data_IF_250937630994
#
_entry.id   IF_250937630994
#
_cell.length_a   1.000
_cell.length_b   1.000
_cell.length_c   1.000
_cell.angle_alpha   90.00
_cell.angle_beta   90.00
_cell.angle_gamma   90.00
#
_symmetry.space_group_name_H-M   'P 1'
#
loop_
_entity.id
_entity.type
_entity.pdbx_description
1 polymer ?
#
# COMPACT_ATOMS: atom_id res chain seq x y z
N UNK A 1 -2.35 32.24 -12.33
CA UNK A 1 -1.07 32.26 -12.59
C UNK A 1 -0.96 30.64 -13.66
N UNK A 2 -1.50 30.78 -15.22
CA UNK A 2 -0.99 29.49 -16.07
C UNK A 2 0.07 28.74 -15.69
N UNK A 3 -0.26 27.36 -15.52
CA UNK A 3 0.56 26.61 -15.27
C UNK A 3 1.59 26.08 -16.38
N UNK A 4 2.20 26.76 -17.33
CA UNK A 4 2.99 26.32 -18.65
C UNK A 4 3.57 24.76 -18.06
N UNK A 5 2.81 23.91 -18.08
CA UNK A 5 3.50 21.94 -18.09
C UNK A 5 4.31 21.68 -19.40
N UNK A 6 5.58 22.98 -19.54
CA UNK A 6 6.32 23.08 -20.79
C UNK A 6 6.85 21.26 -21.08
N UNK A 7 6.52 20.38 -20.08
CA UNK A 7 7.15 18.87 -19.80
C UNK A 7 6.00 18.27 -19.38
N UNK A 8 5.78 17.27 -20.38
CA UNK A 8 4.79 16.22 -20.48
C UNK A 8 4.63 15.52 -18.92
N UNK A 9 4.02 14.24 -18.63
CA UNK A 9 4.13 13.41 -17.55
C UNK A 9 5.21 12.28 -17.71
N UNK A 10 5.83 12.06 -16.48
CA UNK A 10 7.31 10.76 -16.89
C UNK A 10 6.91 9.84 -18.27
N UNK A 11 5.50 9.49 -17.58
CA UNK A 11 4.73 8.14 -18.53
C UNK A 11 4.18 8.47 -19.94
N UNK A 12 4.18 9.90 -20.09
CA UNK A 12 3.52 10.15 -21.37
C UNK A 12 4.22 9.13 -22.83
N UNK A 13 2.95 8.65 -23.80
CA UNK A 13 3.51 7.81 -24.66
C UNK A 13 3.99 6.61 -24.44
N UNK A 14 4.04 5.83 -23.01
CA UNK A 14 3.79 4.51 -22.61
C UNK A 14 2.91 3.86 -22.98
N UNK A 15 2.58 2.50 -23.01
CA UNK A 15 1.27 2.26 -23.50
C UNK A 15 1.49 0.53 -22.76
N UNK A 16 0.92 0.74 -21.80
CA UNK A 16 0.62 -0.63 -20.77
C UNK A 16 -0.29 -1.61 -21.19
N UNK A 17 -0.28 -2.71 -21.11
CA UNK A 17 -1.35 -3.88 -21.34
C UNK A 17 -1.31 -4.85 -20.41
N UNK A 18 -2.67 -4.79 -19.84
CA UNK A 18 -2.97 -5.03 -18.11
C UNK A 18 -3.95 -6.09 -18.47
N UNK A 19 -3.19 -7.40 -18.01
CA UNK A 19 -4.51 -8.60 -17.88
C UNK A 19 -4.33 -8.82 -15.97
N UNK A 20 -5.24 -7.76 -15.86
CA UNK A 20 -5.12 -7.62 -14.25
C UNK A 20 -6.63 -7.76 -13.64
N UNK A 21 -6.60 -8.18 -12.77
CA UNK A 21 -7.65 -8.34 -11.25
C UNK A 21 -7.72 -8.32 -9.66
N UNK A 22 -8.18 -7.64 -9.05
CA UNK A 22 -8.88 -7.79 -7.81
C UNK A 22 -7.85 -6.27 -7.65
N UNK A 23 -6.29 -6.25 -6.76
CA UNK A 23 -6.21 -5.07 -5.98
C UNK A 23 -4.62 -4.96 -6.40
N UNK A 24 -3.63 -6.38 -6.43
CA UNK A 24 -2.08 -5.70 -6.62
C UNK A 24 -1.88 -5.64 -8.30
N UNK A 25 -1.78 -5.93 -9.14
CA UNK A 25 -2.29 -5.34 -10.63
C UNK A 25 -2.78 -4.23 -10.69
N UNK A 26 -3.67 -4.08 -10.55
CA UNK A 26 -4.38 -2.30 -10.67
C UNK A 26 -3.62 -1.66 -9.53
N UNK A 27 -3.57 -1.76 -8.81
CA UNK A 27 -2.84 -0.67 -7.57
C UNK A 27 -1.77 -0.11 -8.62
N UNK A 28 -0.91 -1.18 -8.94
CA UNK A 28 0.67 -0.67 -9.84
C UNK A 28 0.22 0.48 -10.67
N UNK A 29 -1.15 -0.14 -12.01
CA UNK A 29 -1.16 0.19 -13.45
C UNK A 29 -1.77 1.63 -12.55
N UNK A 30 -2.45 1.37 -11.86
CA UNK A 30 -3.17 3.25 -11.64
C UNK A 30 -2.40 3.91 -11.20
N UNK A 31 -1.45 3.86 -10.37
CA UNK A 31 0.42 4.76 -10.37
C UNK A 31 0.78 4.75 -12.34
N UNK A 32 0.83 3.93 -13.22
CA UNK A 32 1.30 4.21 -14.21
C UNK A 32 0.59 5.08 -14.85
N UNK A 33 -0.71 5.19 -14.90
CA UNK A 33 -1.82 6.33 -15.39
C UNK A 33 -1.71 7.28 -15.27
N UNK A 34 -1.98 7.72 -13.30
CA UNK A 34 -1.50 8.56 -12.84
C UNK A 34 -0.49 9.37 -13.60
N UNK A 35 0.97 8.62 -13.97
CA UNK A 35 2.09 9.10 -14.11
C UNK A 35 2.00 9.34 -16.06
N UNK A 36 0.53 9.77 -16.53
CA UNK A 36 0.69 9.86 -17.95
C UNK A 36 0.60 8.20 -18.76
N UNK A 37 1.16 6.86 -18.43
CA UNK A 37 1.07 5.93 -19.30
C UNK A 37 -0.46 5.46 -19.81
N UNK A 38 -0.65 4.94 -21.05
CA UNK A 38 -2.20 4.99 -21.43
C UNK A 38 -2.01 3.37 -21.28
N UNK A 39 -3.31 2.90 -20.41
CA UNK A 39 -3.38 1.48 -19.46
C UNK A 39 -4.51 1.18 -20.19
N UNK A 40 -4.14 0.34 -21.09
CA UNK A 40 -5.22 -1.10 -21.10
C UNK A 40 -5.78 -1.74 -20.30
N UNK A 41 -6.87 -2.00 -19.76
CA UNK A 41 -7.36 -3.05 -19.27
C UNK A 41 -8.22 -4.10 -19.72
N UNK A 42 -7.65 -5.48 -19.71
CA UNK A 42 -8.31 -6.38 -20.45
C UNK A 42 -9.11 -6.87 -19.67
N UNK A 43 -10.06 -7.23 -19.36
CA UNK A 43 -11.33 -7.96 -18.46
C UNK A 43 -11.78 -9.17 -19.35
N UNK A 44 -12.68 -9.87 -18.45
CA UNK A 44 -13.86 -10.95 -18.78
C UNK A 44 -14.60 -9.75 -19.41
N UNK A 45 -15.45 -10.82 -20.20
CA UNK A 45 -16.71 -9.77 -20.64
C UNK A 45 -17.29 -9.51 -19.60
N UNK A 46 -17.93 -10.24 -18.54
CA UNK A 46 -18.22 -9.72 -17.47
C UNK A 46 -17.41 -8.82 -16.14
N UNK A 47 -16.69 -8.23 -16.71
CA UNK A 47 -15.69 -7.43 -16.19
C UNK A 47 -15.03 -8.04 -15.18
N UNK A 48 -14.01 -7.13 -14.58
CA UNK A 48 -12.98 -7.62 -13.19
C UNK A 48 -14.51 -7.58 -11.79
N UNK A 49 -14.07 -8.99 -11.04
CA UNK A 49 -14.67 -9.23 -10.09
C UNK A 49 -14.70 -8.15 -8.97
N UNK A 50 -13.31 -7.50 -9.31
CA UNK A 50 -13.18 -6.08 -8.05
C UNK A 50 -14.43 -5.35 -8.19
N UNK A 51 -15.35 -5.16 -9.39
CA UNK A 51 -16.53 -4.31 -9.71
C UNK A 51 -17.96 -4.87 -8.29
N UNK A 52 -17.26 -5.72 -8.10
CA UNK A 52 -18.86 -6.30 -7.53
C UNK A 52 -18.49 -6.82 -6.07
N UNK A 53 -17.58 -5.69 -5.33
CA UNK A 53 -16.87 -6.31 -4.24
C UNK A 53 -18.27 -5.30 -3.04
N UNK A 54 -18.37 -4.10 -3.87
CA UNK A 54 -19.33 -3.02 -2.97
C UNK A 54 -19.88 -2.46 -3.85
N UNK A 55 -20.71 -1.22 -3.04
CA UNK A 55 -21.75 -0.63 -4.19
C UNK A 55 -21.72 1.07 -4.00
N UNK A 56 -20.38 1.13 -3.16
CA UNK A 56 -20.10 2.34 -1.97
C UNK A 56 -20.18 3.94 -2.88
N UNK A 57 -19.69 4.12 -3.73
CA UNK A 57 -19.26 5.07 -3.99
C UNK A 57 -20.17 5.09 -5.75
N UNK A 58 -21.55 5.72 -5.31
CA UNK A 58 -22.55 5.82 -6.40
C UNK A 58 -22.99 5.02 -7.07
N UNK A 59 -22.98 3.61 -6.23
CA UNK A 59 -23.43 2.39 -7.12
C UNK A 59 -22.05 1.72 -8.06
N UNK A 60 -20.97 2.44 -7.82
CA UNK A 60 -19.58 1.54 -8.21
C UNK A 60 -19.21 1.39 -6.71
N UNK A 61 -17.77 0.20 -6.79
CA UNK A 61 -17.15 -0.33 -6.16
C UNK A 61 -16.09 0.46 -5.39
N UNK A 62 -15.87 0.49 -4.37
CA UNK A 62 -15.10 1.79 -3.63
C UNK A 62 -13.24 0.78 -3.95
N UNK A 63 -13.28 -0.04 -4.60
CA UNK A 63 -11.74 -0.65 -4.14
C UNK A 63 -11.99 -0.46 -5.83
N UNK A 64 -12.71 -0.80 -7.23
CA UNK A 64 -12.88 -0.78 -8.58
C UNK A 64 -12.78 0.81 -8.92
N UNK A 65 -12.96 1.72 -8.09
CA UNK A 65 -12.91 3.38 -8.20
C UNK A 65 -10.98 3.88 -7.66
N UNK A 66 -10.92 2.81 -6.86
CA UNK A 66 -9.56 3.76 -6.29
C UNK A 66 -8.61 3.15 -6.92
N UNK A 67 -8.51 2.19 -7.90
CA UNK A 67 -7.35 1.66 -8.36
C UNK A 67 -7.72 1.15 -10.02
N UNK A 68 -8.65 1.93 -10.52
CA UNK A 68 -8.81 1.81 -12.00
C UNK A 68 -9.01 2.90 -12.81
N UNK A 69 -8.85 4.04 -11.87
CA UNK A 69 -9.02 5.47 -12.44
C UNK A 69 -7.90 5.43 -13.74
N UNK A 70 -8.60 6.56 -14.82
CA UNK A 70 -7.60 6.69 -15.87
C UNK A 70 -7.22 5.36 -17.06
N UNK A 71 -7.39 4.38 -16.87
CA UNK A 71 -7.50 3.20 -17.73
C UNK A 71 -8.66 2.93 -18.83
N UNK A 72 -8.53 2.42 -19.55
CA UNK A 72 -9.25 2.30 -20.37
C UNK A 72 -9.73 0.20 -20.32
N UNK A 73 -11.32 0.13 -20.76
CA UNK A 73 -11.66 -0.98 -20.31
C UNK A 73 -11.33 -2.31 -22.00
N UNK A 74 -11.08 -3.52 -21.80
CA UNK A 74 -11.33 -4.11 -23.18
C UNK A 74 -11.88 -5.08 -22.55
N UNK A 75 -13.43 -5.56 -22.86
CA UNK A 75 -13.89 -6.93 -22.46
C UNK A 75 -13.81 -7.55 -23.66
N UNK A 76 -12.82 -8.84 -23.24
CA UNK A 76 -12.38 -10.19 -24.30
C UNK A 76 -12.43 -11.80 -23.65
N UNK A 77 -13.16 -12.30 -24.32
CA UNK A 77 -13.34 -13.58 -24.09
C UNK A 77 -11.92 -14.70 -24.48
N UNK A 78 -11.31 -14.68 -24.00
CA UNK A 78 -9.83 -15.03 -23.66
C UNK A 78 -9.47 -16.54 -23.96
N UNK A 79 -10.81 -17.29 -24.27
CA UNK A 79 -10.93 -18.68 -24.37
C UNK A 79 -10.55 -18.07 -26.12
N UNK A 80 -11.06 -17.51 -27.06
CA UNK A 80 -11.15 -16.98 -28.43
C UNK A 80 -10.03 -16.54 -28.97
N UNK A 81 -9.53 -17.30 -29.89
CA UNK A 81 -8.59 -17.29 -30.62
C UNK A 81 -8.55 -15.92 -31.24
N UNK A 82 -8.88 -15.52 -31.80
CA UNK A 82 -8.89 -14.31 -32.04
C UNK A 82 -8.76 -13.11 -31.24
N UNK A 83 -9.38 -12.85 -30.25
CA UNK A 83 -9.38 -12.34 -28.72
C UNK A 83 -7.79 -12.13 -28.67
N UNK A 84 -7.12 -13.31 -28.63
CA UNK A 84 -5.92 -13.67 -28.19
C UNK A 84 -5.06 -12.78 -29.18
N UNK A 85 -5.09 -13.09 -30.44
CA UNK A 85 -4.66 -12.95 -31.99
C UNK A 85 -4.29 -10.66 -31.54
N UNK A 86 -5.88 -10.20 -31.40
CA UNK A 86 -5.50 -9.15 -31.02
C UNK A 86 -4.73 -8.46 -29.97
N UNK A 87 -4.93 -8.96 -28.73
CA UNK A 87 -4.13 -9.19 -27.58
C UNK A 87 -2.24 -8.91 -28.41
N UNK A 88 -2.11 -9.62 -28.94
CA UNK A 88 -0.84 -9.80 -29.36
C UNK A 88 -0.64 -8.52 -30.76
N UNK A 89 -1.37 -8.09 -31.16
CA UNK A 89 -1.42 -6.89 -31.75
C UNK A 89 -0.99 -5.77 -31.19
N UNK A 90 -1.90 -5.55 -29.71
CA UNK A 90 -1.81 -4.66 -28.66
C UNK A 90 -0.07 -4.60 -28.41
N UNK A 91 0.29 -5.98 -27.74
CA UNK A 91 1.49 -6.35 -27.26
C UNK A 91 2.62 -5.71 -28.82
N UNK A 92 2.49 -6.18 -29.73
CA UNK A 92 3.80 -5.58 -30.48
C UNK A 92 3.88 -4.32 -30.54
N UNK A 93 2.95 -3.35 -29.73
CA UNK A 93 3.13 -1.78 -29.92
C UNK A 93 3.62 -0.97 -28.21
N UNK A 94 3.39 -2.48 -27.27
CA UNK A 94 3.45 -2.27 -26.07
C UNK A 94 4.92 -2.10 -25.35
N UNK A 95 5.54 -1.16 -24.61
CA UNK A 95 6.12 -0.99 -23.59
C UNK A 95 6.07 -1.78 -22.84
N UNK A 96 4.97 -2.01 -21.67
CA UNK A 96 4.66 -2.75 -20.53
C UNK A 96 3.60 -3.63 -20.90
N UNK A 97 3.83 -5.09 -20.05
CA UNK A 97 2.58 -6.23 -19.82
C UNK A 97 2.82 -6.27 -18.56
N UNK A 98 1.46 -6.48 -17.69
CA UNK A 98 1.68 -6.60 -16.48
C UNK A 98 0.52 -7.69 -16.39
N UNK A 99 0.27 -8.66 -15.20
CA UNK A 99 -0.47 -9.46 -15.41
C UNK A 99 -0.51 -10.61 -13.40
N UNK A 100 -1.92 -10.97 -13.16
CA UNK A 100 -1.89 -11.10 -11.97
C UNK A 100 -2.70 -12.61 -11.63
N UNK A 101 -3.14 -12.93 -12.57
CA UNK A 101 -3.79 -14.52 -12.88
C UNK A 101 -2.87 -15.23 -11.97
N UNK A 102 -3.71 -16.29 -11.72
CA UNK A 102 -3.57 -17.74 -11.22
C UNK A 102 -2.44 -18.63 -11.63
N UNK A 103 -1.72 -19.00 -11.30
CA UNK A 103 -0.59 -19.71 -11.26
C UNK A 103 -0.28 -20.37 -12.91
N UNK A 104 0.18 -20.01 -13.86
CA UNK A 104 0.52 -20.92 -15.46
C UNK A 104 -0.14 -20.74 -16.57
N UNK A 105 -1.50 -19.53 -15.81
CA UNK A 105 -2.32 -19.52 -16.39
C UNK A 105 -2.23 -18.33 -17.95
N UNK A 106 -1.43 -17.24 -17.68
CA UNK A 106 -0.92 -16.43 -18.68
C UNK A 106 0.22 -17.05 -19.81
N UNK A 107 0.57 -18.25 -19.39
CA UNK A 107 2.08 -18.93 -20.06
C UNK A 107 0.89 -20.13 -20.66
N UNK A 108 -0.20 -20.73 -20.32
CA UNK A 108 -1.18 -21.71 -20.95
C UNK A 108 -2.27 -20.58 -22.35
N UNK A 109 -2.08 -19.16 -22.20
CA UNK A 109 -2.64 -18.52 -22.78
C UNK A 109 -2.18 -18.31 -23.72
N UNK A 110 -0.41 -18.13 -23.84
CA UNK A 110 0.49 -17.79 -24.98
C UNK A 110 0.90 -16.26 -24.27
N UNK A 111 0.29 -15.79 -23.23
CA UNK A 111 0.96 -14.45 -22.43
C UNK A 111 2.03 -14.95 -21.59
N UNK A 112 2.84 -15.63 -21.59
CA UNK A 112 3.77 -16.05 -20.55
C UNK A 112 5.69 -15.04 -20.92
N UNK A 113 5.95 -14.24 -19.65
CA UNK A 113 6.76 -13.89 -19.97
C UNK A 113 8.09 -14.12 -20.60
N UNK A 114 8.29 -15.32 -20.86
CA UNK A 114 9.33 -14.91 -21.51
C UNK A 114 9.51 -15.63 -23.44
N UNK A 115 8.18 -16.17 -23.25
CA UNK A 115 7.67 -16.18 -24.67
C UNK A 115 6.98 -14.62 -25.18
N UNK A 116 6.81 -13.58 -24.32
CA UNK A 116 6.72 -12.31 -24.61
C UNK A 116 7.74 -11.37 -25.18
N UNK A 117 8.41 -11.72 -24.54
CA UNK A 117 10.21 -11.44 -24.44
C UNK A 117 10.79 -11.96 -25.43
N UNK A 118 10.58 -12.98 -26.01
CA UNK A 118 11.04 -13.44 -27.41
C UNK A 118 10.67 -12.73 -28.36
N UNK A 119 9.35 -12.70 -28.34
CA UNK A 119 8.90 -12.06 -29.44
C UNK A 119 8.57 -10.50 -29.53
N UNK A 120 8.82 -9.79 -28.43
CA UNK A 120 8.79 -8.39 -28.28
C UNK A 120 9.28 -8.08 -27.35
N UNK A 121 11.61 -8.46 -27.86
CA UNK A 121 12.64 -7.22 -26.97
C UNK A 121 12.33 -6.65 -26.11
N UNK A 122 11.63 -5.81 -26.37
CA UNK A 122 11.89 -4.16 -25.96
C UNK A 122 10.62 -4.31 -24.67
N UNK A 123 9.97 -5.22 -24.74
CA UNK A 123 8.42 -5.35 -24.01
C UNK A 123 9.21 -5.43 -22.76
N UNK A 124 8.84 -4.66 -21.47
CA UNK A 124 9.01 -5.33 -20.07
C UNK A 124 7.60 -6.35 -19.71
N UNK A 125 7.78 -6.90 -19.26
CA UNK A 125 6.46 -7.97 -18.09
C UNK A 125 7.07 -8.22 -17.44
N UNK A 126 5.59 -7.97 -16.08
CA UNK A 126 5.19 -7.71 -15.28
C UNK A 126 4.24 -8.99 -14.67
N UNK A 127 5.18 -10.04 -13.72
CA UNK A 127 4.37 -11.07 -13.35
C UNK A 127 4.31 -10.53 -11.58
N UNK A 128 2.95 -10.39 -11.26
CA UNK A 128 3.00 -10.67 -9.58
C UNK A 128 1.88 -11.87 -9.24
N UNK A 129 2.58 -12.62 -8.37
CA UNK A 129 1.91 -14.01 -8.11
C UNK A 129 1.77 -13.63 -6.63
N UNK A 130 1.27 -15.12 -6.04
CA UNK A 130 1.21 -15.40 -4.99
C UNK A 130 2.02 -15.47 -3.57
N UNK A 131 3.08 -16.64 -4.68
CA UNK A 131 4.19 -17.37 -3.78
C UNK A 131 5.42 -17.19 -4.43
N UNK A 132 5.55 -16.18 -5.60
CA UNK A 132 6.46 -16.11 -6.78
C UNK A 132 6.25 -17.54 -7.98
N UNK A 133 7.22 -17.75 -8.84
CA UNK A 133 7.02 -18.94 -10.01
C UNK A 133 8.10 -19.74 -9.47
N UNK A 134 8.79 -20.13 -8.50
CA UNK A 134 9.47 -20.85 -8.01
C UNK A 134 9.05 -21.11 -6.77
N UNK A 135 9.49 -22.93 -5.83
CA UNK A 135 9.64 -22.98 -4.54
C UNK A 135 8.25 -24.13 -4.49
N UNK A 136 8.16 -24.31 -2.87
CA UNK A 136 6.90 -25.21 -2.64
C UNK A 136 5.56 -24.79 -3.07
N UNK A 137 5.35 -23.63 -2.83
CA UNK A 137 4.21 -23.36 -3.11
C UNK A 137 3.59 -22.49 -3.74
N UNK A 138 4.37 -22.32 -4.99
CA UNK A 138 4.20 -21.46 -6.54
C UNK A 138 3.17 -22.01 -6.84
N UNK A 139 1.99 -22.94 -6.96
CA UNK A 139 1.04 -23.19 -7.16
C UNK A 139 -0.28 -22.86 -6.42
N UNK A 140 0.17 -22.59 -5.32
CA UNK A 140 -0.93 -22.32 -4.53
C UNK A 140 -1.83 -20.81 -4.90
N UNK A 141 -2.80 -20.95 -4.76
CA UNK A 141 -3.72 -20.07 -4.88
C UNK A 141 -3.28 -19.24 -3.52
N UNK A 142 -3.61 -17.72 -3.91
CA UNK A 142 -3.37 -16.38 -2.75
C UNK A 142 -4.04 -15.65 -2.96
N UNK A 143 -4.82 -14.74 -2.10
CA UNK A 143 -5.26 -13.61 -1.53
C UNK A 143 -5.03 -13.09 -0.44
N UNK A 144 -4.93 -11.65 -0.26
CA UNK A 144 -4.12 -11.13 0.92
C UNK A 144 -4.51 -11.44 2.16
N UNK A 145 -5.11 -11.65 2.84
CA UNK A 145 -5.24 -12.26 4.00
C UNK A 145 -5.03 -13.83 4.63
N UNK A 146 -5.08 -14.63 3.59
CA UNK A 146 -4.10 -15.61 3.59
C UNK A 146 -2.15 -15.55 3.36
N UNK A 147 -2.04 -14.57 2.80
CA UNK A 147 -0.52 -14.14 3.00
C UNK A 147 -0.24 -13.31 3.89
N UNK A 148 -0.86 -12.71 4.68
CA UNK A 148 -0.50 -12.08 6.06
C UNK A 148 -0.62 -13.45 6.68
N UNK A 149 -1.32 -14.14 6.47
CA UNK A 149 -1.46 -15.37 8.17
C UNK A 149 -0.14 -15.65 7.65
N UNK A 150 0.13 -16.52 6.41
CA UNK A 150 1.27 -17.36 6.14
C UNK A 150 2.75 -16.85 6.63
N UNK A 151 2.84 -15.12 6.17
CA UNK A 151 3.80 -14.61 6.41
C UNK A 151 4.20 -14.33 7.88
N UNK A 152 3.38 -14.26 8.18
CA UNK A 152 3.22 -14.30 10.14
C UNK A 152 3.48 -12.56 10.32
N UNK A 153 2.89 -11.73 9.23
CA UNK A 153 1.88 -10.40 9.83
C UNK A 153 1.10 -10.31 11.05
N UNK A 154 0.17 -11.16 10.79
CA UNK A 154 -0.69 -11.75 12.02
C UNK A 154 -0.18 -12.12 13.25
N UNK A 155 0.50 -12.72 13.31
CA UNK A 155 1.88 -13.15 14.64
C UNK A 155 1.96 -12.22 15.22
N UNK A 156 2.38 -10.52 14.60
CA UNK A 156 2.79 -9.50 15.30
C UNK A 156 2.12 -8.37 14.85
N UNK A 157 0.85 -8.43 14.63
CA UNK A 157 -0.02 -7.47 14.56
C UNK A 157 -1.55 -7.71 15.54
N UNK A 158 -1.71 -6.07 16.09
CA UNK A 158 -3.04 -6.56 17.09
C UNK A 158 -2.42 -6.70 18.64
N UNK A 159 -3.59 -6.96 19.67
CA UNK A 159 -3.12 -7.07 21.14
C UNK A 159 -3.07 -8.55 21.25
N UNK A 160 -2.75 -8.79 22.56
CA UNK A 160 -2.83 -10.35 22.60
C UNK A 160 -4.28 -10.81 22.90
N UNK A 161 -4.25 -11.91 22.62
CA UNK A 161 -5.63 -12.76 22.28
C UNK A 161 -6.21 -13.36 20.86
N UNK A 162 -7.43 -12.79 20.52
CA UNK A 162 -7.82 -13.15 18.99
C UNK A 162 -6.58 -13.10 17.76
N UNK A 163 -6.38 -13.85 16.86
CA UNK A 163 -5.75 -12.90 15.87
C UNK A 163 -6.52 -11.96 15.01
N UNK A 164 -5.69 -10.66 14.92
CA UNK A 164 -6.01 -9.87 14.13
C UNK A 164 -5.42 -9.94 12.72
N UNK A 165 -5.97 -9.42 11.64
CA UNK A 165 -5.23 -8.99 10.47
C UNK A 165 -4.80 -7.32 10.21
N UNK A 166 -4.35 -6.64 9.50
CA UNK A 166 -3.56 -5.79 9.24
C UNK A 166 -5.70 -5.23 8.23
N UNK A 167 -6.21 -4.42 8.46
CA UNK A 167 -7.83 -3.76 7.94
C UNK A 167 -7.50 -3.68 6.53
N UNK A 168 -6.38 -3.45 5.98
CA UNK A 168 -6.47 -2.92 4.77
C UNK A 168 -5.55 -4.46 3.77
N UNK A 169 -5.98 -3.98 2.62
CA UNK A 169 -5.35 -5.03 1.41
C UNK A 169 -3.66 -5.31 1.83
N UNK A 170 -2.97 -5.19 2.38
CA UNK A 170 -1.13 -4.96 2.74
C UNK A 170 -0.78 -5.49 1.80
N UNK A 171 -0.59 -6.52 1.98
CA UNK A 171 0.34 -7.57 0.86
C UNK A 171 -0.03 -6.94 -0.40
N UNK A 172 -1.24 -7.22 -1.26
CA UNK A 172 -1.42 -6.83 -2.37
C UNK A 172 -0.78 -5.35 -3.02
N UNK A 173 -1.38 -4.45 -1.80
CA UNK A 173 -0.95 -3.09 -1.91
C UNK A 173 1.07 -2.90 -1.82
N UNK A 174 1.39 -3.59 -1.42
CA UNK A 174 3.15 -3.55 -1.02
C UNK A 174 3.37 -4.48 -2.33
N UNK A 175 3.03 -5.17 -2.80
CA UNK A 175 3.36 -6.07 -3.92
C UNK A 175 2.84 -5.27 -5.29
N UNK A 176 1.80 -4.63 -5.45
CA UNK A 176 2.17 -3.43 -6.64
C UNK A 176 2.93 -1.77 -6.22
N UNK A 177 3.03 -1.64 -5.14
CA UNK A 177 4.28 -1.17 -4.95
C UNK A 177 5.25 -1.26 -5.66
N UNK A 178 6.03 -2.49 -5.15
CA UNK A 178 7.13 -3.46 -5.48
C UNK A 178 7.37 -3.48 -6.55
N UNK A 179 5.85 -3.56 -7.15
CA UNK A 179 5.84 -4.04 -8.82
C UNK A 179 6.45 -2.72 -9.73
N UNK A 180 5.56 -1.47 -9.37
CA UNK A 180 5.79 0.09 -10.10
C UNK A 180 7.19 -0.16 -9.88
N UNK A 181 8.06 -0.23 -8.36
CA UNK A 181 9.43 0.18 -8.74
C UNK A 181 10.03 -0.52 -10.02
N UNK A 182 9.75 -2.12 -9.43
CA UNK A 182 10.37 -2.97 -10.24
C UNK A 182 10.40 -2.51 -12.03
N UNK A 183 8.87 -1.99 -12.29
CA UNK A 183 8.73 -1.69 -13.73
C UNK A 183 9.71 -0.33 -13.93
N UNK A 184 9.78 0.63 -12.69
CA UNK A 184 10.69 1.82 -13.20
C UNK A 184 11.83 1.68 -13.61
N UNK A 185 12.49 0.98 -12.45
CA UNK A 185 13.56 0.21 -12.40
C UNK A 185 13.97 0.06 -14.08
N UNK A 186 12.99 -1.23 -14.56
CA UNK A 186 13.34 -1.73 -16.08
C UNK A 186 13.44 -0.22 -17.04
N UNK A 187 12.55 0.48 -17.07
CA UNK A 187 12.40 1.46 -17.90
C UNK A 187 13.52 1.71 -18.22
N UNK A 188 14.04 2.46 -17.08
CA UNK A 188 15.78 2.95 -16.53
C UNK A 188 16.65 2.56 -17.53
N UNK A 189 16.42 0.96 -17.36
CA UNK A 189 17.14 -0.03 -17.43
C UNK A 189 17.14 -0.13 -19.24
N UNK A 190 16.02 -0.27 -19.87
CA UNK A 190 15.87 -0.72 -20.85
C UNK A 190 16.37 0.88 -21.95
N UNK A 191 16.31 1.68 -21.24
CA UNK A 191 16.58 3.59 -22.14
C UNK A 191 18.44 3.14 -22.07
N UNK A 192 18.97 2.00 -21.48
CA UNK A 192 20.52 2.42 -21.34
C UNK A 192 20.88 0.90 -22.35
N UNK A 193 19.90 0.17 -22.34
CA UNK A 193 20.25 -1.31 -23.21
C UNK A 193 19.23 -1.70 -24.54
N UNK A 194 18.33 -1.02 -24.55
CA UNK A 194 17.42 -1.05 -25.76
C UNK A 194 16.83 -2.14 -25.79
N UNK A 195 16.53 -3.20 -24.49
CA UNK A 195 16.02 -4.36 -24.13
C UNK A 195 15.01 -4.14 -22.86
N UNK A 196 13.93 -4.59 -23.15
CA UNK A 196 13.15 -4.94 -21.42
C UNK A 196 13.53 -6.08 -20.86
N UNK A 197 13.08 -6.12 -19.72
CA UNK A 197 13.18 -7.05 -18.73
C UNK A 197 11.89 -7.29 -18.19
N UNK A 198 12.05 -8.73 -17.50
CA UNK A 198 11.55 -9.27 -16.91
C UNK A 198 11.49 -8.82 -14.96
N UNK A 199 10.34 -8.67 -14.50
CA UNK A 199 9.89 -8.38 -13.38
C UNK A 199 8.49 -9.03 -12.63
N UNK A 200 9.34 -9.46 -11.48
CA UNK A 200 8.79 -11.04 -10.70
C UNK A 200 8.01 -10.49 -9.19
N UNK A 201 6.98 -9.88 -8.83
CA UNK A 201 6.46 -9.98 -7.50
C UNK A 201 6.06 -10.87 -7.33
N UNK A 202 6.14 -11.13 -5.47
CA UNK A 202 5.19 -11.91 -5.15
C UNK A 202 4.29 -11.25 -3.96
N UNK A 203 3.40 -11.67 -3.11
CA UNK A 203 2.91 -11.27 -2.08
C UNK A 203 3.44 -11.45 -1.19
N UNK A 204 3.83 -12.81 -1.26
CA UNK A 204 4.55 -13.55 0.17
C UNK A 204 5.74 -12.72 0.32
N UNK A 205 6.94 -12.66 -1.00
CA UNK A 205 7.97 -11.66 -0.77
C UNK A 205 7.97 -10.35 -0.42
N UNK A 206 6.64 -9.43 -0.83
CA UNK A 206 6.17 -8.45 -0.15
C UNK A 206 5.75 -8.59 1.15
N UNK A 207 5.66 -9.16 1.63
CA UNK A 207 5.11 -9.43 3.07
C UNK A 207 5.87 -9.87 3.83
N UNK A 208 7.14 -10.98 3.23
CA UNK A 208 8.43 -10.61 4.14
C UNK A 208 9.23 -9.57 4.08
N UNK A 209 9.20 -9.06 3.12
CA UNK A 209 10.16 -7.73 3.04
C UNK A 209 9.92 -6.82 4.71
N UNK A 210 8.22 -6.49 4.62
CA UNK A 210 7.73 -5.85 6.04
C UNK A 210 8.27 -6.87 7.00
N UNK A 211 8.12 -7.99 7.44
CA UNK A 211 8.70 -8.97 8.27
C UNK A 211 9.73 -9.10 8.46
N UNK A 212 10.92 -8.02 7.78
CA UNK A 212 12.21 -8.18 7.97
C UNK A 212 13.05 -7.85 9.33
N UNK A 213 12.49 -6.93 10.08
CA UNK A 213 12.63 -6.80 11.56
C UNK A 213 12.56 -7.50 12.44
N UNK A 214 11.08 -8.08 12.52
CA UNK A 214 10.68 -9.37 13.08
C UNK A 214 11.13 -10.78 13.11
N UNK A 215 11.45 -10.97 11.64
CA UNK A 215 12.44 -11.74 11.63
C UNK A 215 14.10 -12.14 11.78
N UNK A 216 14.60 -10.85 12.10
CA UNK A 216 15.79 -10.73 12.30
C UNK A 216 16.23 -10.82 14.02
N UNK A 217 15.06 -10.35 15.00
CA UNK A 217 14.54 -10.56 16.25
C UNK A 217 14.73 -11.42 16.23
N UNK A 218 13.67 -12.48 15.60
CA UNK A 218 13.24 -13.71 15.53
C UNK A 218 15.21 -14.91 15.80
N UNK A 219 15.25 -14.59 14.70
CA UNK A 219 16.43 -15.55 13.97
C UNK A 219 17.98 -15.43 14.68
N UNK A 220 18.26 -14.03 15.20
CA UNK A 220 19.54 -13.85 16.01
C UNK A 220 19.44 -12.94 17.45
N UNK A 221 18.19 -12.71 17.60
CA UNK A 221 17.64 -11.75 18.75
C UNK A 221 17.58 -12.86 19.87
N UNK A 222 16.84 -12.45 21.00
CA UNK A 222 16.00 -13.34 22.05
C UNK A 222 14.87 -13.81 21.85
N UNK A 223 14.27 -13.88 20.79
CA UNK A 223 13.31 -14.93 20.03
C UNK A 223 12.01 -13.55 19.39
N UNK A 224 11.17 -14.16 18.42
CA UNK A 224 10.15 -13.72 18.17
C UNK A 224 9.93 -12.43 19.12
N UNK A 225 8.98 -11.27 18.20
CA UNK A 225 8.43 -10.28 18.99
C UNK A 225 6.87 -11.29 19.45
N UNK A 226 6.19 -10.79 20.73
CA UNK A 226 4.84 -10.96 20.73
C UNK A 226 4.44 -9.96 20.32
N UNK A 227 2.49 -9.85 20.17
CA UNK A 227 1.64 -8.90 19.78
C UNK A 227 1.38 -8.05 20.77
N UNK A 228 1.90 -6.43 21.07
CA UNK A 228 1.76 -6.05 21.74
C UNK A 228 0.95 -4.70 21.84
N UNK A 229 -0.19 -5.00 20.87
CA UNK A 229 -1.33 -4.48 20.84
C UNK A 229 -0.85 -2.61 20.01
N UNK A 230 -1.01 -1.47 20.86
CA UNK A 230 -0.33 -0.33 20.78
C UNK A 230 0.85 0.00 21.07
N UNK A 231 1.58 -1.06 21.80
CA UNK A 231 2.78 -0.01 21.95
C UNK A 231 3.90 -0.68 21.25
N UNK A 232 4.85 -0.28 21.13
CA UNK A 232 6.13 -1.02 20.57
C UNK A 232 7.54 -1.47 21.46
N UNK A 233 7.10 -3.13 21.06
CA UNK A 233 8.15 -3.94 21.46
C UNK A 233 9.54 -3.74 22.19
N UNK A 234 9.88 -2.54 21.17
CA UNK A 234 11.78 -2.70 21.80
C UNK A 234 12.11 -1.12 22.34
N UNK A 235 11.16 -0.44 22.25
CA UNK A 235 10.74 1.48 22.64
C UNK A 235 9.51 1.83 23.72
N UNK A 236 10.49 2.26 24.98
CA UNK A 236 9.71 2.75 26.17
C UNK A 236 9.77 4.45 26.37
N UNK A 237 8.71 5.65 26.76
CA UNK A 237 7.60 4.70 26.87
C UNK A 237 7.09 5.06 25.26
N UNK A 238 6.35 4.16 24.46
CA UNK A 238 5.73 4.55 23.29
C UNK A 238 4.45 3.13 23.26
N UNK A 239 3.04 3.95 22.93
CA UNK A 239 1.62 3.35 23.35
C UNK A 239 0.83 4.15 23.69
N UNK A 240 -0.54 3.67 23.51
CA UNK A 240 -1.81 4.87 24.03
C UNK A 240 -1.72 5.14 25.40
N UNK A 241 -2.32 6.00 26.15
CA UNK A 241 -2.65 6.27 27.59
C UNK A 241 -4.02 7.03 27.10
N UNK A 242 -4.48 6.83 28.22
CA UNK A 242 -6.43 7.02 28.60
C UNK A 242 -6.48 8.55 29.36
N UNK A 243 -7.09 9.60 28.77
CA UNK A 243 -7.05 10.26 29.41
C UNK A 243 -8.68 10.22 30.47
N UNK A 244 -8.75 11.45 31.29
CA UNK A 244 -10.12 11.71 32.14
C UNK A 244 -11.24 11.51 31.50
N UNK A 245 -11.47 12.27 30.35
CA UNK A 245 -12.62 11.99 29.44
C UNK A 245 -12.66 10.38 28.17
N UNK A 246 -12.00 9.91 28.34
CA UNK A 246 -12.29 8.34 27.96
C UNK A 246 -11.37 8.61 26.72
N UNK A 247 -10.59 9.37 26.46
CA UNK A 247 -10.05 9.42 24.52
C UNK A 247 -8.51 9.07 24.70
N UNK A 248 -7.80 8.08 23.66
CA UNK A 248 -6.57 8.11 23.62
C UNK A 248 -6.08 9.00 23.29
N UNK A 249 -4.71 9.13 23.43
CA UNK A 249 -3.43 9.34 23.02
C UNK A 249 -2.15 8.48 22.74
N UNK A 250 -2.03 8.32 21.74
CA UNK A 250 -0.08 7.76 21.49
C UNK A 250 0.39 8.76 21.55
N UNK A 251 1.59 7.79 22.40
CA UNK A 251 2.68 9.25 22.45
C UNK A 251 4.00 8.36 22.14
N UNK A 252 4.96 8.55 21.40
CA UNK A 252 6.35 8.18 21.36
C UNK A 252 7.35 8.82 21.90
N UNK A 253 8.27 8.03 22.87
CA UNK A 253 9.41 8.15 23.29
C UNK A 253 10.89 7.98 22.45
N UNK A 254 11.82 8.60 21.64
CA UNK A 254 12.76 8.20 21.21
C UNK A 254 14.03 8.14 21.45
N UNK A 255 14.45 9.17 22.44
CA UNK A 255 15.93 9.08 22.87
C UNK A 255 15.53 10.00 24.14
N UNK A 256 17.50 9.50 24.89
CA UNK A 256 17.31 10.33 26.25
C UNK A 256 16.60 11.37 26.71
N UNK A 257 17.53 12.31 25.50
CA UNK A 257 16.73 13.91 25.66
C UNK A 257 14.96 14.27 25.74
N UNK A 258 14.52 13.85 24.87
CA UNK A 258 12.88 13.50 24.61
C UNK A 258 12.22 13.03 25.82
N UNK A 259 13.15 11.75 26.70
CA UNK A 259 12.69 11.58 27.50
C UNK A 259 12.79 12.16 28.76
N UNK A 260 13.71 13.08 29.23
CA UNK A 260 14.15 14.15 30.11
C UNK A 260 13.20 15.55 29.93
N UNK A 261 13.05 15.11 28.76
CA UNK A 261 12.10 16.86 28.57
C UNK A 261 10.35 16.53 28.67
N UNK A 262 9.93 15.25 28.76
CA UNK A 262 9.02 14.82 28.85
C UNK A 262 8.91 14.45 30.93
N UNK A 263 10.16 13.77 31.24
CA UNK A 263 9.58 13.77 32.74
C UNK A 263 9.50 15.43 33.13
N UNK A 264 10.23 16.43 32.62
CA UNK A 264 10.24 17.99 33.08
C UNK A 264 9.01 18.74 32.85
N UNK A 265 8.11 18.44 31.71
CA UNK A 265 7.62 18.96 30.97
C UNK A 265 6.57 18.59 31.34
N UNK A 266 5.76 16.94 31.07
CA UNK A 266 4.64 16.03 30.95
C UNK A 266 4.26 15.83 32.25
N UNK A 267 5.42 14.84 33.06
CA UNK A 267 5.39 14.40 33.89
C UNK A 267 5.57 15.12 35.30
N UNK A 268 5.68 16.68 35.00
CA UNK A 268 6.92 17.15 36.34
C UNK A 268 7.41 16.51 37.21
N UNK A 269 7.97 15.26 36.93
CA UNK A 269 8.59 14.12 37.87
C UNK A 269 10.19 14.70 37.25
N UNK A 270 10.95 15.41 37.29
CA UNK A 270 12.19 15.67 36.86
C UNK A 270 13.18 14.57 37.24
N UNK A 271 13.15 13.98 38.20
CA UNK A 271 13.78 12.67 38.85
C UNK A 271 13.64 11.33 38.08
N UNK A 272 12.69 11.50 37.44
CA UNK A 272 12.52 10.14 36.58
C UNK A 272 13.41 10.08 35.40
N UNK A 273 14.00 10.92 35.11
CA UNK A 273 15.25 11.51 33.87
C UNK A 273 16.57 10.52 34.52
N UNK A 274 16.43 10.14 35.60
CA UNK A 274 18.18 9.72 36.32
C UNK A 274 18.06 8.37 37.42
N UNK A 275 16.31 7.89 37.21
CA UNK A 275 15.92 6.74 37.98
C UNK A 275 16.14 5.66 36.99
N UNK A 276 17.12 5.03 38.00
CA UNK A 276 17.75 3.48 37.54
C UNK A 276 17.03 2.67 36.54
N UNK A 277 15.37 3.05 36.80
CA UNK A 277 14.74 1.61 36.28
C UNK A 277 14.35 2.49 34.81
N UNK A 278 14.38 3.91 34.85
CA UNK A 278 14.15 4.35 33.33
C UNK A 278 15.33 5.40 32.84
N UNK A 279 16.55 5.01 33.00
CA UNK A 279 17.53 6.30 32.88
C UNK A 279 17.59 6.05 31.40
N UNK A 280 17.62 4.70 31.10
CA UNK A 280 17.74 4.42 29.42
C UNK A 280 16.31 3.91 28.72
N UNK A 281 16.68 3.49 27.95
CA UNK A 281 15.87 2.48 26.64
C UNK A 281 15.50 1.65 27.42
N UNK A 282 16.49 0.94 27.41
CA UNK A 282 16.79 -0.48 27.74
C UNK A 282 15.74 -1.00 29.25
N UNK A 283 16.17 0.12 30.26
CA UNK A 283 15.69 -0.12 31.48
C UNK A 283 14.34 0.37 31.74
N UNK A 284 13.83 1.32 31.03
CA UNK A 284 12.42 1.62 30.28
C UNK A 284 11.76 0.51 30.02
N UNK A 285 12.32 -0.33 29.01
CA UNK A 285 11.49 -1.72 28.61
C UNK A 285 11.30 -2.64 29.26
N UNK A 286 12.85 -2.89 29.91
CA UNK A 286 12.55 -3.73 31.07
C UNK A 286 11.78 -3.46 31.83
N UNK A 287 11.13 -2.32 32.43
CA UNK A 287 10.26 -1.83 33.63
C UNK A 287 9.36 -1.04 33.56
N UNK A 288 8.63 -1.87 31.49
CA UNK A 288 7.62 -1.48 31.57
C UNK A 288 6.52 -1.14 31.69
N UNK A 289 5.57 -2.29 32.62
CA UNK A 289 4.36 -1.91 33.42
C UNK A 289 4.81 -1.28 34.48
N UNK A 290 5.72 -0.97 35.63
CA UNK A 290 5.78 0.78 36.03
C UNK A 290 5.51 1.89 35.38
N UNK A 291 6.69 1.73 34.31
CA UNK A 291 6.37 3.67 33.52
C UNK A 291 5.30 3.11 32.78
N UNK A 292 4.61 2.67 32.45
CA UNK A 292 3.16 2.98 31.64
C UNK A 292 2.04 2.69 33.18
N UNK A 293 2.03 2.71 33.99
CA UNK A 293 1.46 2.80 35.16
C UNK A 293 1.29 4.13 35.55
N UNK A 294 2.70 4.59 36.11
CA UNK A 294 3.09 5.80 35.77
C UNK A 294 2.44 7.02 35.38
N UNK A 295 2.65 6.56 33.78
CA UNK A 295 1.92 7.93 32.81
C UNK A 295 0.59 7.59 32.90
N UNK A 296 0.22 6.46 32.99
CA UNK A 296 -1.58 6.51 32.91
C UNK A 296 -1.78 7.07 34.11
N UNK A 297 -1.70 7.02 34.83
CA UNK A 297 -1.96 7.86 36.68
C UNK A 297 -2.27 9.57 36.12
N UNK A 298 -1.22 10.05 35.49
CA UNK A 298 -0.52 11.61 34.69
C UNK A 298 -2.13 11.43 34.14
N UNK A 299 -1.99 10.43 32.82
CA UNK A 299 -3.41 10.92 31.71
C UNK A 299 -4.63 10.68 32.36
N UNK A 300 -4.61 10.26 33.22
CA UNK A 300 -6.32 9.62 34.28
C UNK A 300 -6.35 11.07 34.63
N UNK A 301 -5.77 11.81 35.11
CA UNK A 301 -6.09 13.05 35.90
C UNK A 301 -6.54 14.60 34.81
N UNK A 302 -5.73 14.13 33.58
CA UNK A 302 -5.89 15.43 32.60
C UNK A 302 -6.97 14.96 31.57
N UNK A 303 -7.97 16.03 30.97
CA UNK A 303 -9.04 15.77 30.43
C UNK A 303 -7.89 15.93 28.27
N UNK A 304 -8.27 15.12 27.61
CA UNK A 304 -7.45 15.17 26.24
C UNK A 304 -7.00 16.23 26.00
N UNK A 305 -7.48 17.86 25.89
CA UNK A 305 -7.22 18.70 25.24
C UNK A 305 -6.02 18.81 26.42
N UNK A 306 -5.87 19.37 27.63
CA UNK A 306 -5.15 19.46 28.76
C UNK A 306 -3.95 18.62 28.35
N UNK A 307 -3.71 17.55 27.91
CA UNK A 307 -3.11 16.37 27.60
C UNK A 307 -2.01 16.92 26.46
N UNK A 308 -2.81 17.40 25.60
CA UNK A 308 -2.41 18.06 23.85
C UNK A 308 -1.50 19.28 24.52
N UNK A 309 -2.33 20.18 25.11
CA UNK A 309 -1.53 21.58 25.43
C UNK A 309 -0.14 20.72 26.11
N UNK A 310 -0.29 20.20 27.55
CA UNK A 310 1.04 20.26 27.75
C UNK A 310 2.02 19.03 26.74
N UNK A 311 1.75 18.27 26.28
CA UNK A 311 2.11 17.59 25.42
C UNK A 311 3.10 18.17 24.38
N UNK A 312 2.38 19.19 23.51
CA UNK A 312 3.14 20.20 22.90
C UNK A 312 3.81 21.40 23.40
N UNK A 313 3.36 22.05 24.75
CA UNK A 313 4.55 22.50 25.53
C UNK A 313 6.18 22.02 25.62
N UNK A 314 5.56 20.35 26.00
CA UNK A 314 6.84 19.48 26.17
C UNK A 314 7.37 19.27 24.50
N UNK A 315 6.95 19.43 23.35
CA UNK A 315 7.58 18.86 22.20
C UNK A 315 7.51 18.00 22.17
N UNK A 316 6.84 17.12 23.07
CA UNK A 316 6.34 15.82 22.66
C UNK A 316 6.00 15.25 21.65
N UNK A 317 6.20 14.11 21.09
CA UNK A 317 5.56 13.22 19.77
C UNK A 317 4.49 12.23 19.81
N UNK A 318 3.08 13.04 19.56
CA UNK A 318 2.11 12.65 19.82
C UNK A 318 1.21 11.96 18.42
N UNK A 319 0.10 11.24 18.86
CA UNK A 319 -0.86 11.47 18.14
C UNK A 319 -2.41 10.99 18.26
N UNK A 320 -3.38 11.49 17.94
CA UNK A 320 -4.94 10.21 18.09
C UNK A 320 -5.05 9.10 17.76
N UNK A 321 -5.96 8.35 18.33
CA UNK A 321 -6.35 7.31 17.26
C UNK A 321 -7.74 8.23 16.84
N UNK A 322 -7.66 7.64 15.36
CA UNK A 322 -8.18 8.19 14.77
C UNK A 322 -9.74 7.55 14.41
N UNK A 323 -10.73 7.52 13.76
CA UNK A 323 -11.48 6.40 12.88
C UNK A 323 -11.83 7.08 11.48
N UNK A 324 -12.26 5.69 10.70
CA UNK A 324 -12.15 6.52 9.44
C UNK A 324 -12.74 7.96 9.06
N UNK A 325 -13.75 7.86 10.06
CA UNK A 325 -14.47 8.88 9.87
C UNK A 325 -13.69 10.70 10.27
N UNK A 326 -13.06 10.45 11.11
CA UNK A 326 -11.96 11.48 11.54
C UNK A 326 -11.13 11.64 10.29
N UNK A 327 -10.55 10.47 9.62
CA UNK A 327 -9.49 10.79 8.60
C UNK A 327 -10.23 11.43 7.54
N UNK A 328 -11.67 11.81 7.54
CA UNK A 328 -12.46 12.08 6.40
C UNK A 328 -12.22 13.79 6.79
N UNK A 329 -12.14 14.16 7.79
CA UNK A 329 -12.16 15.38 8.32
C UNK A 329 -11.21 15.77 8.62
N UNK A 330 -9.55 14.97 8.21
CA UNK A 330 -8.81 15.52 8.93
C UNK A 330 -7.69 16.44 8.24
N UNK A 331 -7.64 17.77 9.00
CA UNK A 331 -6.92 18.68 8.19
C UNK A 331 -5.68 18.08 7.15
N UNK A 332 -4.69 17.16 7.33
CA UNK A 332 -3.64 16.88 6.33
C UNK A 332 -4.17 16.02 5.61
N UNK A 333 -5.11 15.66 5.23
CA UNK A 333 -5.98 14.86 4.27
C UNK A 333 -5.73 15.52 3.19
N UNK A 334 -5.12 15.24 2.06
CA UNK A 334 -5.29 15.01 0.36
C UNK A 334 -6.37 14.73 -0.31
N UNK A 335 -7.09 14.90 -0.97
CA UNK A 335 -8.38 14.43 -1.52
C UNK A 335 -7.80 15.19 -3.42
N UNK A 336 -8.28 14.58 -4.06
CA UNK A 336 -8.70 15.27 -6.31
C UNK A 336 -10.02 14.56 -6.56
N UNK A 337 -10.46 15.29 -6.91
CA UNK A 337 -12.29 14.95 -7.05
C UNK A 337 -12.17 14.15 -8.38
N UNK A 338 -13.16 13.31 -9.03
CA UNK A 338 -13.34 12.62 -10.29
C UNK A 338 -14.41 12.49 -10.40
N UNK A 339 -15.19 12.12 -11.60
CA UNK A 339 -16.68 12.24 -11.99
C UNK A 339 -16.78 11.03 -12.00
N UNK A 340 -17.94 10.45 -11.54
CA UNK A 340 -18.54 8.87 -11.71
C UNK A 340 -19.70 8.79 -11.67
N UNK A 341 -20.42 8.63 -12.95
CA UNK A 341 -22.18 8.52 -13.17
C UNK A 341 -22.62 9.75 -13.15
N UNK A 342 -21.83 10.87 -13.19
CA UNK A 342 -22.24 12.25 -13.70
C UNK A 342 -21.88 12.96 -11.65
N UNK A 343 -21.83 12.07 -10.94
CA UNK A 343 -21.50 12.78 -9.92
C UNK A 343 -20.09 13.36 -9.33
N UNK A 344 -19.54 13.88 -8.19
CA UNK A 344 -18.32 14.32 -8.04
C UNK A 344 -17.95 13.73 -6.66
N UNK A 345 -17.24 12.42 -6.73
CA UNK A 345 -16.29 11.56 -6.10
C UNK A 345 -14.84 12.51 -5.30
N UNK A 346 -14.90 12.37 -4.21
CA UNK A 346 -13.29 12.66 -3.50
C UNK A 346 -12.86 11.46 -3.00
N UNK A 347 -11.50 11.53 -3.80
CA UNK A 347 -10.76 10.24 -3.49
C UNK A 347 -9.51 10.50 -3.10
N UNK A 348 -8.83 9.71 -1.73
CA UNK A 348 -7.23 10.03 -1.13
C UNK A 348 -6.70 10.46 -2.31
N UNK A 349 -6.03 11.29 -2.61
CA UNK A 349 -4.62 11.79 -3.39
C UNK A 349 -3.36 10.65 -3.08
N UNK A 350 -2.53 10.96 -4.49
CA UNK A 350 -1.43 10.26 -4.12
C UNK A 350 -0.51 10.22 -3.00
N UNK A 351 0.00 9.77 -2.26
CA UNK A 351 0.90 10.39 -1.35
C UNK A 351 2.10 11.18 -1.79
N UNK A 352 2.58 11.20 -2.80
CA UNK A 352 3.83 12.05 -3.48
C UNK A 352 3.03 13.41 -4.02
N UNK A 353 3.73 14.36 -3.95
CA UNK A 353 3.69 15.70 -4.89
C UNK A 353 4.52 16.05 -6.07
N UNK A 354 4.07 16.34 -6.71
CA UNK A 354 4.98 16.36 -8.12
C UNK A 354 4.66 17.62 -9.39
N UNK A 355 5.44 18.45 -9.62
CA UNK A 355 5.07 19.42 -10.08
C UNK A 355 4.29 19.27 -11.82
N UNK A 356 3.97 17.88 -12.13
CA UNK A 356 3.47 17.37 -12.90
C UNK A 356 1.71 17.07 -12.73
N UNK A 357 1.16 16.77 -11.48
CA UNK A 357 0.43 16.02 -11.01
C UNK A 357 -1.11 16.61 -11.79
N UNK A 358 -1.98 15.89 -11.72
CA UNK A 358 -3.40 16.60 -12.26
C UNK A 358 -4.21 17.17 -11.02
N UNK A 359 -4.90 18.14 -10.98
CA UNK A 359 -5.52 18.64 -9.98
C UNK A 359 -7.08 17.71 -9.62
N UNK A 360 -6.93 16.59 -10.75
CA UNK A 360 -8.56 15.90 -10.99
C UNK A 360 -7.86 14.66 -10.89
N UNK A 361 -8.64 13.57 -10.90
CA UNK A 361 -8.79 12.18 -11.50
C UNK A 361 -9.34 11.87 -12.70
N UNK A 362 -8.64 11.13 -13.91
CA UNK A 362 -9.17 10.61 -14.87
C UNK A 362 -10.53 9.74 -14.14
N UNK A 363 -11.59 9.74 -15.22
CA UNK A 363 -12.57 8.78 -14.41
C UNK A 363 -12.39 7.36 -14.25
N UNK A 364 -12.97 6.34 -13.84
CA UNK A 364 -12.85 4.61 -13.95
C UNK A 364 -13.61 4.94 -15.37
N UNK A 365 -12.83 3.73 -16.38
CA UNK A 365 -13.34 2.72 -17.41
C UNK A 365 -15.01 2.04 -17.24
N UNK A 366 -16.30 2.34 -17.82
CA UNK A 366 -17.11 1.24 -18.24
C UNK A 366 -16.73 -0.09 -18.59
N UNK A 367 -17.49 -1.07 -18.60
CA UNK A 367 -16.58 -2.52 -19.06
C UNK A 367 -16.57 -2.16 -20.99
N UNK A 368 -15.61 -2.33 -21.09
CA UNK A 368 -15.52 -2.75 -22.78
C UNK A 368 -15.54 -1.13 -23.68
N UNK A 369 -15.47 -0.46 -23.12
CA UNK A 369 -15.87 1.31 -23.65
C UNK A 369 -14.89 1.27 -24.73
N UNK A 370 -13.37 0.10 -24.94
CA UNK A 370 -12.57 0.27 -26.13
C UNK A 370 -12.99 -1.14 -26.89
N UNK A 371 -13.99 -1.27 -27.54
CA UNK A 371 -14.57 -2.56 -28.44
C UNK A 371 -13.49 -2.24 -29.35
N UNK A 372 -13.51 -2.99 -30.27
CA UNK A 372 -12.63 -3.49 -31.61
C UNK A 372 -12.95 -2.80 -32.39
N UNK A 373 -13.90 -1.52 -32.42
CA UNK A 373 -13.71 -0.67 -33.49
C UNK A 373 -13.16 0.70 -33.77
N UNK A 374 -12.18 0.58 -33.20
CA UNK A 374 -10.49 1.69 -33.29
C UNK A 374 -9.62 0.41 -34.30
N UNK A 375 -10.16 0.05 -34.83
CA UNK A 375 -8.99 -1.03 -36.59
C UNK A 375 -8.80 0.02 -37.41
N UNK A 376 -8.45 1.05 -37.48
CA UNK A 376 -8.26 2.30 -38.15
C UNK A 376 -6.99 2.96 -37.83
#
# INVERSE_FOLDING_TARGET
MANNNQHGKPMDGLLVIALEQAVAAPFCTSRLADAGARVIKIERPEGDFARGYDKAVFGESSYFVWINRGKESLALDLRDPDARAYIHELLAKADIFIQNLAPGAADRMGFGSETLRTRYPRLITCDISGYGTSGPLHELKAYDLLVQAESGLVAVSGAPGPWGRIGVSICDITAGMNALIGIQQALLQRERTGVGSKVEVSLFDSAADLMAVPYLQARYGSGAPERVGLKHPSIAPYGAFTCSDGRDIVLSIQNEREWSQFCNSFLKQATLATDARFNSNANRVLNRPDLDSLIQQIFSQLTYADAIERLNLGQTAFGSINSVSDLIAHPQLRTRSMTIGGQTAEVPAPPYIVEWEDKTFKSIPDIGTNALSDRH
#
